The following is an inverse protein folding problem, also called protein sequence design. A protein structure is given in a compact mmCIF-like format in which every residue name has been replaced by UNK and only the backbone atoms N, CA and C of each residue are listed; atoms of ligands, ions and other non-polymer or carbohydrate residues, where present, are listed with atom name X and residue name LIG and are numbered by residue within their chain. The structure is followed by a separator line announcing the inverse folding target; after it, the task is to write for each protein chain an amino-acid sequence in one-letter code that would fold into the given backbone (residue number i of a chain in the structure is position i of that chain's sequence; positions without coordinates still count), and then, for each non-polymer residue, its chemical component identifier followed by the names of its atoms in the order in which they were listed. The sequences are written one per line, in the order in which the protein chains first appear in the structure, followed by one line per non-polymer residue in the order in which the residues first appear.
data_IF_692538636070
#
_entry.id   IF_692538636070
#
_cell.length_a   1.000
_cell.length_b   1.000
_cell.length_c   1.000
_cell.angle_alpha   90.00
_cell.angle_beta   90.00
_cell.angle_gamma   90.00
#
_symmetry.space_group_name_H-M   'P 1'
#
loop_
_entity.id
_entity.type
_entity.pdbx_description
1 polymer ?
#
# COMPACT_ATOMS: atom_id res chain seq x y z
N UNK A 1 9.51 7.84 38.50
CA UNK A 1 9.77 7.74 36.73
C UNK A 1 8.37 7.68 36.31
N UNK A 2 7.96 8.90 35.31
CA UNK A 2 6.13 8.66 34.89
C UNK A 2 6.44 8.70 33.78
N UNK A 3 5.66 7.57 33.19
CA UNK A 3 5.04 6.91 31.57
C UNK A 3 4.15 7.20 31.37
N UNK A 4 3.68 7.99 29.85
CA UNK A 4 2.13 8.25 29.41
C UNK A 4 1.87 6.94 28.28
N UNK A 5 0.83 7.13 28.02
CA UNK A 5 0.33 6.21 26.77
C UNK A 5 -0.31 7.15 26.11
N UNK A 6 -0.56 7.69 24.58
CA UNK A 6 -0.92 8.14 24.03
C UNK A 6 -1.26 7.81 22.63
N UNK A 7 -2.67 7.26 22.84
CA UNK A 7 -3.70 6.47 21.47
C UNK A 7 -4.60 7.42 21.47
N UNK A 8 -6.17 7.64 20.29
CA UNK A 8 -7.05 8.22 21.00
C UNK A 8 -7.57 7.22 19.64
N UNK A 9 -9.46 8.28 19.19
CA UNK A 9 -10.02 7.52 17.97
C UNK A 9 -10.46 8.83 17.75
N UNK A 10 -11.79 9.38 17.36
CA UNK A 10 -12.71 9.94 17.18
C UNK A 10 -13.83 10.00 16.52
N UNK A 11 -14.90 9.86 17.07
CA UNK A 11 -16.31 10.63 17.07
C UNK A 11 -16.51 10.77 18.66
N UNK A 12 -17.60 11.87 19.00
CA UNK A 12 -18.36 11.84 19.88
C UNK A 12 -19.35 10.88 19.75
N UNK A 13 -19.84 10.05 18.58
CA UNK A 13 -20.29 9.19 18.77
C UNK A 13 -19.87 7.69 18.17
N UNK A 14 -18.31 7.88 18.71
CA UNK A 14 -17.71 6.41 18.11
C UNK A 14 -17.26 6.14 16.78
N UNK A 15 -17.98 6.42 15.20
CA UNK A 15 -17.56 6.00 14.31
C UNK A 15 -16.30 6.68 13.62
N UNK A 16 -14.95 5.69 13.35
CA UNK A 16 -14.15 6.18 12.61
C UNK A 16 -14.19 5.67 11.42
N UNK A 17 -14.04 6.59 9.94
CA UNK A 17 -13.72 6.50 8.89
C UNK A 17 -12.32 6.19 8.64
N UNK A 18 -11.84 4.78 8.16
CA UNK A 18 -10.37 4.72 7.96
C UNK A 18 -10.19 4.04 6.64
N UNK A 19 -9.21 3.93 5.99
CA UNK A 19 -8.16 3.22 5.12
C UNK A 19 -8.34 1.76 5.15
N UNK A 20 -8.75 1.09 4.00
CA UNK A 20 -8.99 -0.48 4.61
C UNK A 20 -8.04 -1.21 4.70
N UNK A 21 -6.65 -1.14 4.61
CA UNK A 21 -5.58 -2.31 3.95
C UNK A 21 -4.81 -2.25 5.88
N UNK A 22 -5.09 -1.05 6.19
CA UNK A 22 -4.61 -1.27 7.84
C UNK A 22 -5.38 0.07 9.05
N UNK A 23 -5.97 -0.43 10.29
CA UNK A 23 -5.94 0.86 10.84
C UNK A 23 -4.56 0.79 12.22
N UNK A 24 -4.02 1.95 11.91
CA UNK A 24 -2.52 1.78 12.77
C UNK A 24 -3.16 2.61 13.67
N UNK A 25 -3.54 2.17 14.99
CA UNK A 25 -2.98 3.04 16.22
C UNK A 25 -1.35 3.60 16.18
N UNK A 26 -1.50 4.82 16.67
CA UNK A 26 -0.67 5.24 17.15
C UNK A 26 -0.15 5.34 18.80
N UNK A 27 0.53 5.28 19.40
CA UNK A 27 0.90 5.31 20.61
C UNK A 27 1.92 5.46 21.46
N UNK A 28 1.72 6.56 21.91
CA UNK A 28 3.17 7.76 22.54
C UNK A 28 3.60 7.79 23.93
N UNK A 29 4.69 6.83 24.27
CA UNK A 29 5.19 7.23 25.64
C UNK A 29 5.90 8.27 26.05
N UNK A 30 5.29 8.76 26.63
CA UNK A 30 5.86 10.27 26.75
C UNK A 30 6.21 10.64 28.62
N UNK A 31 6.95 11.16 28.69
CA UNK A 31 7.34 11.54 29.86
C UNK A 31 6.81 12.91 30.74
N UNK A 32 6.11 12.85 31.86
CA UNK A 32 5.69 13.82 32.48
C UNK A 32 6.45 14.78 33.17
N UNK A 33 7.11 15.86 32.34
CA UNK A 33 8.21 16.68 32.45
C UNK A 33 7.56 18.21 32.46
N UNK A 34 7.45 19.03 33.95
CA UNK A 34 6.91 20.36 33.67
C UNK A 34 8.21 21.38 34.46
N UNK A 35 8.66 22.06 33.40
CA UNK A 35 9.51 22.91 33.88
C UNK A 35 9.48 24.01 34.98
N UNK A 36 9.98 23.97 36.16
CA UNK A 36 9.54 24.23 37.73
C UNK A 36 10.06 26.28 37.10
N UNK A 37 9.26 26.84 37.06
CA UNK A 37 9.39 28.50 36.92
C UNK A 37 9.45 28.77 38.60
N UNK A 38 10.90 28.64 39.24
CA UNK A 38 11.02 29.26 40.21
C UNK A 38 11.33 30.81 40.18
N UNK A 39 10.64 31.32 40.90
CA UNK A 39 11.02 33.14 40.33
C UNK A 39 11.83 33.52 41.72
N UNK A 40 12.70 34.10 42.04
CA UNK A 40 13.81 34.56 42.77
C UNK A 40 13.57 34.63 44.22
N UNK A 41 12.36 35.03 44.51
CA UNK A 41 11.64 35.56 45.59
C UNK A 41 11.06 35.08 46.40
N UNK A 42 10.94 33.57 46.30
CA UNK A 42 9.81 33.11 47.40
C UNK A 42 10.65 31.40 47.39
N UNK A 43 11.20 30.89 48.69
CA UNK A 43 11.40 29.33 48.65
C UNK A 43 9.94 28.45 48.41
N UNK A 44 10.43 27.08 47.24
CA UNK A 44 9.74 26.43 46.97
C UNK A 44 9.27 25.19 48.39
N UNK A 45 7.62 25.69 48.78
CA UNK A 45 7.30 25.22 49.50
C UNK A 45 6.99 23.51 49.67
N UNK A 46 7.21 22.86 50.54
CA UNK A 46 7.35 20.77 50.30
C UNK A 46 5.87 20.71 49.96
N UNK A 47 4.95 21.29 50.34
CA UNK A 47 3.98 20.43 50.31
C UNK A 47 3.05 20.81 48.62
N UNK A 48 2.89 20.20 48.05
CA UNK A 48 2.28 19.66 46.62
C UNK A 48 2.60 18.62 46.49
N UNK A 49 2.04 17.50 46.72
CA UNK A 49 2.53 16.24 45.90
C UNK A 49 1.63 16.10 44.35
N UNK A 50 2.21 15.87 43.93
CA UNK A 50 2.05 16.00 42.07
C UNK A 50 0.35 15.04 42.11
N UNK A 51 -0.53 15.76 42.03
CA UNK A 51 -2.09 15.29 41.71
C UNK A 51 -1.73 14.62 40.37
N UNK A 52 -2.39 13.48 40.47
CA UNK A 52 -2.17 11.69 39.78
C UNK A 52 -1.52 13.01 38.24
N UNK A 53 -0.62 12.05 38.03
CA UNK A 53 0.20 11.78 36.45
C UNK A 53 -1.04 11.35 35.45
N UNK A 54 -1.60 12.50 34.48
CA UNK A 54 -2.66 12.72 33.61
C UNK A 54 -1.75 12.23 32.39
N UNK A 55 -2.44 11.52 32.09
CA UNK A 55 -2.40 10.55 30.74
C UNK A 55 -2.97 11.33 29.42
N UNK A 56 -2.16 12.03 28.27
CA UNK A 56 -2.50 12.50 27.22
C UNK A 56 -2.86 11.82 25.97
N UNK A 57 -3.70 11.57 25.56
CA UNK A 57 -4.11 10.78 24.28
C UNK A 57 -4.12 11.33 22.74
N UNK A 58 -3.75 10.77 22.00
CA UNK A 58 -3.42 11.34 20.62
C UNK A 58 -3.36 10.21 19.74
N UNK A 59 -3.99 10.09 18.39
CA UNK A 59 -4.68 9.48 17.26
C UNK A 59 -4.24 10.18 16.48
N UNK A 60 -3.47 9.64 15.37
CA UNK A 60 -3.59 10.63 14.01
C UNK A 60 -3.74 9.33 12.87
N UNK A 61 -4.91 9.02 12.82
CA UNK A 61 -5.18 8.14 11.22
C UNK A 61 -4.32 9.05 10.33
N UNK A 62 -3.51 8.18 9.47
CA UNK A 62 -2.53 9.08 8.23
C UNK A 62 -3.44 9.13 7.26
N UNK A 63 -3.86 10.07 6.90
CA UNK A 63 -4.55 10.99 5.96
C UNK A 63 -6.05 11.18 5.39
N UNK A 64 -6.72 10.95 7.00
CA UNK A 64 -8.06 11.69 6.80
C UNK A 64 -8.62 12.18 8.24
N UNK A 65 -9.14 13.11 8.50
CA UNK A 65 -9.55 14.00 9.64
C UNK A 65 -10.41 13.27 10.86
N UNK A 66 -10.12 12.40 11.36
CA UNK A 66 -10.62 11.48 12.59
C UNK A 66 -9.99 12.75 13.62
N UNK A 67 -10.53 13.43 14.42
CA UNK A 67 -9.78 14.46 15.05
C UNK A 67 -9.58 14.01 16.40
N UNK A 68 -9.50 14.44 17.60
CA UNK A 68 -8.77 14.04 19.28
C UNK A 68 -9.69 13.97 20.08
N UNK A 69 -10.06 12.41 20.71
CA UNK A 69 -10.67 12.22 21.92
C UNK A 69 -9.09 12.24 23.11
N UNK A 70 -9.78 12.91 23.90
CA UNK A 70 -8.51 12.86 25.01
C UNK A 70 -9.35 12.15 26.20
N UNK A 71 -9.01 11.17 26.41
CA UNK A 71 -9.28 10.19 27.61
C UNK A 71 -7.40 10.11 28.23
N UNK A 72 -8.20 10.37 29.74
CA UNK A 72 -7.14 10.25 30.71
C UNK A 72 -7.41 9.32 31.94
N UNK A 73 -6.30 8.99 32.31
CA UNK A 73 -6.41 7.69 33.01
C UNK A 73 -5.26 8.32 34.60
N UNK A 74 -5.58 8.04 35.84
CA UNK A 74 -5.06 8.42 36.89
C UNK A 74 -3.72 7.06 36.91
N UNK A 75 -2.60 7.80 37.76
CA UNK A 75 -1.68 6.75 37.98
C UNK A 75 -2.02 5.71 39.04
N UNK A 76 -3.03 6.01 39.76
CA UNK A 76 -3.61 4.36 40.63
C UNK A 76 -3.97 3.65 40.03
N UNK A 77 -4.82 3.58 38.50
CA UNK A 77 -4.79 2.36 37.40
C UNK A 77 -4.24 1.92 36.46
N UNK A 78 -2.95 2.26 36.70
CA UNK A 78 -1.94 1.94 35.70
C UNK A 78 -1.72 0.33 35.53
N UNK A 79 -2.31 -0.37 36.19
CA UNK A 79 -2.34 -1.96 36.05
C UNK A 79 -3.68 -2.13 35.54
N UNK A 80 -4.27 -1.53 35.59
CA UNK A 80 -6.51 -1.56 34.71
C UNK A 80 -5.82 -1.92 33.44
N UNK A 81 -6.61 -2.75 32.47
CA UNK A 81 -6.90 -2.86 30.98
C UNK A 81 -7.59 -1.84 30.55
N UNK A 82 -7.00 -1.23 29.90
CA UNK A 82 -7.96 -0.11 29.55
C UNK A 82 -8.66 -0.11 28.07
N UNK A 83 -9.65 -0.31 28.17
CA UNK A 83 -10.52 -1.02 26.66
C UNK A 83 -11.11 0.41 25.84
N UNK A 84 -10.91 0.15 24.66
CA UNK A 84 -10.84 1.26 23.93
C UNK A 84 -11.84 0.60 22.66
N UNK A 85 -13.29 0.64 22.21
CA UNK A 85 -14.07 0.36 21.12
C UNK A 85 -13.81 1.24 19.81
N UNK A 86 -13.50 0.92 18.87
CA UNK A 86 -13.25 0.93 17.65
C UNK A 86 -14.16 0.55 16.35
N UNK A 87 -15.02 1.35 15.73
CA UNK A 87 -16.25 1.25 14.93
C UNK A 87 -15.13 1.86 13.61
N UNK A 88 -15.22 0.28 12.92
CA UNK A 88 -14.61 0.63 11.08
C UNK A 88 -15.85 0.27 10.37
N UNK A 89 -16.09 1.79 9.32
CA UNK A 89 -16.84 1.48 7.86
C UNK A 89 -16.32 1.88 6.95
N UNK A 90 -16.00 0.81 6.15
CA UNK A 90 -15.91 1.00 4.41
C UNK A 90 -16.81 2.38 4.22
N UNK A 91 -15.32 3.07 3.64
CA UNK A 91 -16.30 4.54 2.86
C UNK A 91 -16.73 4.14 1.25
N UNK A 92 -17.71 4.07 0.59
CA UNK A 92 -18.38 3.65 -0.30
C UNK A 92 -17.43 4.07 -1.63
N UNK A 93 -17.56 5.31 -1.93
CA UNK A 93 -16.38 5.99 -3.00
C UNK A 93 -14.90 6.70 -2.39
N UNK A 94 -14.17 5.75 -2.12
CA UNK A 94 -12.73 5.66 -1.81
C UNK A 94 -11.93 5.84 -3.05
N UNK A 95 -11.19 7.25 -3.08
CA UNK A 95 -10.84 7.16 -4.43
C UNK A 95 -9.34 5.56 -4.82
N UNK A 96 -9.48 5.46 -6.06
CA UNK A 96 -8.40 4.42 -6.39
C UNK A 96 -7.47 5.07 -7.49
N UNK A 97 -6.29 4.81 -7.23
CA UNK A 97 -5.35 5.02 -8.28
C UNK A 97 -4.61 3.58 -8.69
N UNK A 98 -4.58 3.34 -10.22
CA UNK A 98 -3.76 1.95 -10.55
C UNK A 98 -2.82 2.55 -11.34
N UNK A 99 -1.75 2.20 -11.18
CA UNK A 99 -0.71 2.21 -12.30
C UNK A 99 -0.21 1.09 -12.52
N UNK A 100 -0.25 0.68 -14.08
CA UNK A 100 0.13 -0.41 -14.96
C UNK A 100 1.54 0.12 -15.33
N UNK A 101 2.67 -0.90 -15.08
CA UNK A 101 3.76 -1.10 -15.18
C UNK A 101 4.10 -2.51 -15.70
N UNK A 102 4.00 -2.68 -17.34
CA UNK A 102 4.47 -3.29 -18.14
C UNK A 102 5.81 -3.65 -18.83
N UNK A 103 6.42 -4.80 -18.72
CA UNK A 103 7.42 -5.15 -19.37
C UNK A 103 7.46 -5.02 -20.98
N UNK A 104 8.15 -4.13 -21.54
CA UNK A 104 8.27 -4.35 -23.28
C UNK A 104 9.81 -4.65 -23.25
N UNK A 105 10.42 -5.83 -23.03
CA UNK A 105 11.21 -6.51 -24.02
C UNK A 105 10.43 -7.82 -24.81
N UNK A 106 11.40 -8.07 -25.94
CA UNK A 106 10.76 -7.90 -27.47
C UNK A 106 9.88 -9.81 -27.21
N UNK A 107 9.62 -10.55 -25.78
CA UNK A 107 8.85 -11.58 -25.52
C UNK A 107 7.73 -10.75 -25.88
N UNK A 108 7.20 -9.48 -24.94
CA UNK A 108 6.07 -8.92 -24.73
C UNK A 108 5.24 -7.81 -25.85
N UNK A 109 5.77 -8.44 -27.09
CA UNK A 109 5.26 -7.68 -28.33
C UNK A 109 3.70 -8.34 -28.33
N UNK A 110 3.71 -9.59 -28.33
CA UNK A 110 2.05 -10.41 -28.58
C UNK A 110 1.24 -9.79 -27.57
N UNK A 111 1.36 -10.01 -26.52
CA UNK A 111 0.94 -9.15 -25.45
C UNK A 111 0.58 -7.97 -25.02
N UNK A 112 1.16 -7.08 -25.69
CA UNK A 112 0.89 -5.78 -26.09
C UNK A 112 -0.68 -5.20 -27.04
N UNK A 113 -0.91 -6.29 -27.94
CA UNK A 113 -2.05 -5.89 -28.35
C UNK A 113 -3.09 -5.86 -27.24
N UNK A 114 -3.08 -7.53 -26.59
CA UNK A 114 -4.37 -7.43 -25.83
C UNK A 114 -4.47 -6.71 -24.54
N UNK A 115 -3.30 -6.09 -24.01
CA UNK A 115 -3.02 -5.29 -22.88
C UNK A 115 -3.33 -3.70 -22.88
N UNK A 116 -3.35 -3.50 -24.35
CA UNK A 116 -3.89 -1.78 -24.73
C UNK A 116 -5.15 -1.60 -24.86
N UNK A 117 -6.15 -3.54 -25.09
CA UNK A 117 -8.01 -3.53 -25.52
C UNK A 117 -8.26 -3.91 -24.08
N UNK A 118 -7.61 -4.34 -23.11
CA UNK A 118 -7.62 -4.53 -21.52
C UNK A 118 -7.96 -3.59 -20.48
N UNK A 119 -7.18 -2.20 -21.42
CA UNK A 119 -6.87 -0.75 -20.60
C UNK A 119 -8.41 -0.37 -20.39
N UNK A 120 -8.89 -0.41 -21.49
CA UNK A 120 -10.20 0.48 -21.52
C UNK A 120 -11.88 -0.95 -20.78
N UNK A 121 -11.63 -1.74 -20.49
CA UNK A 121 -12.47 -2.61 -19.97
C UNK A 121 -11.39 -2.73 -18.52
N UNK A 122 -10.68 -2.46 -18.20
CA UNK A 122 -10.32 -2.34 -16.71
C UNK A 122 -10.87 -1.12 -15.97
N UNK A 123 -10.61 -0.19 -17.20
CA UNK A 123 -11.35 1.16 -16.65
C UNK A 123 -13.07 1.26 -16.29
N UNK A 124 -13.27 0.45 -17.45
CA UNK A 124 -14.97 0.15 -17.39
C UNK A 124 -15.43 -0.59 -16.30
N UNK A 125 -14.50 -1.64 -15.35
CA UNK A 125 -14.64 -2.47 -14.30
C UNK A 125 -14.56 -1.64 -13.09
N UNK A 126 -13.31 -1.07 -13.12
CA UNK A 126 -12.98 -0.51 -11.67
C UNK A 126 -13.99 0.96 -11.57
N UNK A 127 -14.42 1.79 -12.90
CA UNK A 127 -15.25 2.60 -12.78
C UNK A 127 -16.69 2.59 -12.27
N UNK A 128 -17.23 1.45 -12.12
CA UNK A 128 -18.26 0.48 -11.75
C UNK A 128 -18.51 0.15 -10.32
N UNK A 129 -16.88 0.34 -9.63
CA UNK A 129 -16.90 0.15 -8.12
C UNK A 129 -16.27 1.07 -7.74
N UNK A 130 -16.10 2.40 -8.40
CA UNK A 130 -15.60 3.72 -7.70
C UNK A 130 -16.04 4.87 -8.86
N UNK A 131 -16.53 6.06 -8.67
CA UNK A 131 -16.71 6.88 -9.46
C UNK A 131 -15.66 7.93 -9.52
N UNK A 132 -14.04 7.91 -8.88
CA UNK A 132 -12.70 8.64 -8.73
C UNK A 132 -11.60 7.46 -8.85
N UNK A 133 -11.93 6.59 -9.72
CA UNK A 133 -10.43 6.13 -10.56
C UNK A 133 -9.71 6.68 -11.24
N UNK A 134 -8.49 6.39 -11.19
CA UNK A 134 -7.08 7.17 -12.24
C UNK A 134 -6.27 5.72 -12.30
N UNK A 135 -6.13 5.86 -13.75
CA UNK A 135 -5.29 4.74 -14.48
C UNK A 135 -3.71 5.62 -14.82
N UNK A 136 -2.62 4.84 -14.51
CA UNK A 136 -1.33 5.49 -15.03
C UNK A 136 -0.47 4.50 -15.89
N UNK A 137 0.26 4.09 -16.82
CA UNK A 137 1.07 3.72 -17.41
C UNK A 137 2.57 3.48 -17.72
N UNK A 138 3.38 3.00 -17.06
CA UNK A 138 4.96 2.70 -17.36
C UNK A 138 5.43 1.43 -17.85
N UNK A 139 6.62 1.69 -18.00
CA UNK A 139 7.10 0.38 -19.01
C UNK A 139 8.61 0.02 -18.63
N UNK A 140 9.14 -1.31 -18.51
CA UNK A 140 10.73 -1.25 -18.39
C UNK A 140 10.79 -2.28 -19.02
N UNK A 141 12.73 -2.34 -18.90
CA UNK A 141 13.21 -3.58 -20.08
C UNK A 141 14.31 -3.64 -18.69
N UNK A 142 15.61 -3.58 -18.90
CA UNK A 142 16.85 -3.53 -18.27
C UNK A 142 17.88 -2.26 -18.08
N UNK A 143 18.56 -2.72 -17.34
CA UNK A 143 19.57 -1.21 -17.27
C UNK A 143 20.50 -1.66 -18.36
N UNK A 144 20.81 -0.31 -18.73
CA UNK A 144 21.54 0.40 -20.17
C UNK A 144 23.12 0.12 -19.89
N UNK A 145 23.51 -0.82 -19.35
CA UNK A 145 24.74 -1.39 -18.75
C UNK A 145 25.22 -3.12 -19.25
N UNK A 146 26.78 -3.49 -19.56
CA UNK A 146 26.85 -4.49 -19.47
C UNK A 146 26.88 -5.65 -17.90
N UNK A 147 26.64 -6.58 -18.31
CA UNK A 147 26.00 -7.76 -18.91
C UNK A 147 24.82 -7.59 -19.34
N UNK A 148 23.79 -6.87 -18.78
CA UNK A 148 22.37 -6.81 -18.89
C UNK A 148 22.05 -6.25 -20.16
N UNK A 149 22.50 -5.43 -20.92
CA UNK A 149 22.18 -5.09 -22.30
C UNK A 149 23.45 -4.60 -22.86
N UNK A 150 23.78 -5.25 -24.35
CA UNK A 150 24.50 -5.26 -25.32
C UNK A 150 24.92 -3.55 -25.40
N UNK A 151 26.17 -3.44 -25.00
CA UNK A 151 26.75 -1.93 -24.92
C UNK A 151 27.21 -1.04 -26.45
N UNK A 152 27.41 -2.64 -27.82
CA UNK A 152 27.87 -2.33 -28.80
C UNK A 152 26.82 -1.53 -29.65
N UNK A 153 27.27 -0.26 -30.33
CA UNK A 153 26.54 0.56 -30.73
C UNK A 153 25.25 0.49 -32.05
N UNK A 154 25.55 -0.30 -32.31
CA UNK A 154 24.78 -0.87 -33.43
C UNK A 154 23.74 -2.31 -32.05
N UNK A 155 23.69 -2.78 -31.16
CA UNK A 155 22.90 -3.25 -30.58
C UNK A 155 22.05 -2.49 -29.53
N UNK A 156 22.78 -1.46 -29.24
CA UNK A 156 21.84 -0.14 -28.76
C UNK A 156 21.00 0.54 -29.46
N UNK A 157 20.93 0.64 -30.78
CA UNK A 157 20.13 1.25 -31.57
C UNK A 157 19.32 0.55 -31.93
N UNK A 158 19.66 -0.42 -32.12
CA UNK A 158 18.71 -1.74 -32.45
C UNK A 158 18.95 -3.48 -31.55
N UNK A 159 18.49 -3.61 -30.61
CA UNK A 159 18.84 -4.66 -29.67
C UNK A 159 18.37 -6.22 -30.43
N UNK A 160 17.50 -5.92 -30.81
CA UNK A 160 16.27 -6.69 -31.65
C UNK A 160 15.50 -6.73 -32.90
N UNK A 161 15.23 -7.62 -33.46
CA UNK A 161 13.95 -7.56 -34.43
C UNK A 161 12.83 -8.41 -34.03
N UNK A 162 11.81 -7.52 -34.45
CA UNK A 162 10.41 -8.48 -33.75
C UNK A 162 9.93 -9.37 -35.13
N UNK A 163 8.87 -10.24 -34.77
CA UNK A 163 8.11 -11.35 -35.97
C UNK A 163 7.97 -10.65 -36.90
N UNK A 164 7.64 -9.34 -37.49
CA UNK A 164 6.70 -8.87 -38.27
C UNK A 164 8.02 -7.94 -39.19
N UNK A 165 9.11 -8.34 -38.44
CA UNK A 165 10.37 -7.65 -39.40
C UNK A 165 10.72 -6.20 -38.76
N UNK A 166 10.18 -5.42 -38.13
CA UNK A 166 10.12 -4.30 -36.88
C UNK A 166 11.43 -4.05 -36.11
N UNK A 167 12.21 -2.96 -36.46
CA UNK A 167 13.80 -2.50 -35.07
C UNK A 167 12.90 -2.67 -34.17
N UNK A 168 13.37 -3.07 -32.58
CA UNK A 168 13.45 -2.61 -31.69
C UNK A 168 13.84 -1.55 -31.47
N UNK A 169 13.22 -0.39 -30.34
CA UNK A 169 13.52 0.16 -30.08
C UNK A 169 15.07 0.44 -28.68
N UNK A 170 15.79 1.58 -28.71
CA UNK A 170 16.82 1.49 -28.05
C UNK A 170 16.78 0.75 -26.69
N UNK A 171 17.44 -0.06 -25.32
CA UNK A 171 17.11 -0.53 -24.46
C UNK A 171 17.12 1.09 -23.39
N UNK A 172 16.26 0.49 -22.23
CA UNK A 172 15.85 1.61 -21.01
C UNK A 172 15.64 0.48 -20.25
N UNK A 173 15.93 1.13 -18.79
CA UNK A 173 15.22 0.50 -17.30
C UNK A 173 14.01 1.17 -16.84
N UNK A 174 13.74 2.20 -16.89
CA UNK A 174 11.89 3.02 -16.67
C UNK A 174 11.55 4.04 -17.52
N UNK A 175 10.37 3.52 -17.93
CA UNK A 175 9.47 5.06 -18.35
C UNK A 175 7.78 5.00 -18.06
N UNK A 176 8.04 6.61 -17.55
CA UNK A 176 6.80 6.25 -17.11
C UNK A 176 5.66 7.37 -18.82
N UNK A 177 5.10 6.25 -19.33
CA UNK A 177 4.74 7.23 -20.15
C UNK A 177 3.32 8.15 -19.56
N UNK A 178 2.52 7.93 -18.98
CA UNK A 178 1.36 8.30 -18.90
C UNK A 178 0.90 8.17 -17.02
N UNK A 179 1.02 9.54 -16.34
CA UNK A 179 0.96 9.78 -15.17
C UNK A 179 -0.71 9.46 -15.08
N UNK A 180 -0.90 9.40 -13.37
CA UNK A 180 -2.05 8.88 -12.93
C UNK A 180 -3.27 9.72 -13.93
N UNK A 181 -3.95 9.66 -14.85
CA UNK A 181 -5.05 10.17 -14.68
C UNK A 181 -6.56 10.01 -14.78
N UNK A 182 -7.70 10.55 -14.86
CA UNK A 182 -8.78 10.25 -15.07
C UNK A 182 -9.27 9.89 -16.59
N UNK A 183 -8.94 10.47 -17.35
CA UNK A 183 -8.56 10.47 -18.92
C UNK A 183 -8.52 9.02 -19.68
N UNK A 184 -8.73 8.09 -19.22
CA UNK A 184 -8.82 6.87 -19.11
C UNK A 184 -8.31 5.94 -20.61
N UNK A 185 -9.29 6.58 -21.82
CA UNK A 185 -9.34 6.41 -23.05
C UNK A 185 -7.60 6.82 -23.34
N UNK A 186 -6.77 7.46 -23.16
CA UNK A 186 -5.48 7.30 -23.67
C UNK A 186 -4.69 6.61 -23.12
N UNK A 187 -4.78 5.61 -22.33
CA UNK A 187 -4.16 4.78 -22.11
C UNK A 187 -3.83 3.93 -23.28
N UNK A 188 -4.49 3.41 -23.94
CA UNK A 188 -4.72 2.39 -24.85
C UNK A 188 -4.13 2.97 -26.06
N UNK A 189 -4.01 4.22 -26.46
CA UNK A 189 -3.17 4.99 -27.50
C UNK A 189 -1.43 5.04 -26.86
N UNK A 190 -1.11 5.26 -25.25
CA UNK A 190 0.02 5.15 -24.93
C UNK A 190 0.73 4.02 -24.54
N UNK A 191 -0.16 2.69 -24.72
CA UNK A 191 0.89 1.15 -24.57
C UNK A 191 0.73 1.41 -25.87
N UNK A 192 -0.11 1.06 -27.01
CA UNK A 192 0.29 1.30 -28.55
C UNK A 192 1.90 2.38 -29.03
N UNK A 193 2.10 3.26 -28.78
CA UNK A 193 2.96 4.22 -29.12
C UNK A 193 4.35 3.69 -28.25
N UNK A 194 4.30 3.13 -27.24
CA UNK A 194 5.09 2.85 -25.96
C UNK A 194 6.31 1.86 -26.98
N UNK A 195 7.16 1.85 -27.59
CA UNK A 195 7.77 1.38 -28.28
C UNK A 195 8.68 -0.50 -27.29
N UNK A 196 8.07 -1.89 -27.95
CA UNK A 196 9.39 -2.42 -27.41
C UNK A 196 10.73 -2.46 -27.39
N UNK A 197 11.59 -3.09 -27.13
CA UNK A 197 12.78 -2.92 -27.03
C UNK A 197 13.45 -4.48 -26.15
N UNK A 198 14.61 -4.57 -26.17
CA UNK A 198 15.32 -5.73 -26.12
C UNK A 198 16.63 -5.59 -25.16
N UNK A 199 17.30 -6.52 -24.06
CA UNK A 199 18.50 -6.64 -23.65
C UNK A 199 19.12 -7.84 -24.06
N UNK A 200 20.18 -8.36 -23.32
CA UNK A 200 21.40 -9.34 -23.64
C UNK A 200 20.72 -10.78 -22.77
N UNK A 201 20.24 -10.45 -21.08
CA UNK A 201 19.86 -11.66 -20.48
C UNK A 201 18.74 -12.07 -20.64
N UNK A 202 18.24 -12.49 -19.42
CA UNK A 202 16.54 -13.08 -19.39
C UNK A 202 15.80 -12.88 -18.28
N UNK A 203 16.56 -12.01 -17.02
CA UNK A 203 15.98 -11.70 -15.99
C UNK A 203 15.31 -10.12 -16.71
N UNK A 204 14.59 -9.98 -15.87
CA UNK A 204 14.20 -8.31 -16.30
C UNK A 204 14.44 -6.82 -15.13
N UNK A 205 14.91 -6.03 -15.12
CA UNK A 205 14.90 -4.95 -14.47
C UNK A 205 13.65 -4.66 -13.58
N UNK A 206 12.82 -4.94 -13.97
CA UNK A 206 11.22 -4.17 -13.49
C UNK A 206 11.26 -4.26 -11.99
N UNK A 207 12.17 -4.44 -11.46
CA UNK A 207 12.41 -3.83 -9.59
C UNK A 207 13.42 -2.61 -9.57
N UNK A 208 13.84 -2.17 -10.35
CA UNK A 208 14.05 -0.79 -10.17
C UNK A 208 12.82 0.34 -10.63
N UNK A 209 12.12 -0.61 -11.49
CA UNK A 209 10.60 0.47 -12.06
C UNK A 209 9.89 0.25 -10.96
N UNK A 210 9.42 -0.60 -10.03
CA UNK A 210 8.72 -0.91 -9.14
C UNK A 210 9.04 0.44 -8.09
N UNK A 211 10.14 0.21 -8.12
CA UNK A 211 10.87 1.61 -7.22
C UNK A 211 10.62 2.86 -7.36
N UNK A 212 11.11 3.10 -8.39
CA UNK A 212 10.67 4.11 -9.12
C UNK A 212 9.73 4.74 -8.83
N UNK A 213 8.85 4.33 -9.24
CA UNK A 213 7.05 4.35 -9.21
C UNK A 213 6.47 4.64 -7.84
N UNK A 214 7.06 3.87 -6.92
CA UNK A 214 6.59 3.94 -5.69
C UNK A 214 7.44 5.03 -4.99
N UNK A 215 8.19 5.70 -5.67
CA UNK A 215 8.97 6.99 -4.95
C UNK A 215 9.08 8.07 -5.35
N UNK A 216 8.88 8.00 -6.83
CA UNK A 216 8.75 9.20 -7.63
C UNK A 216 6.82 9.98 -7.42
N UNK A 217 6.30 10.81 -6.46
CA UNK A 217 5.33 10.47 -6.37
C UNK A 217 4.74 11.67 -7.08
N UNK A 218 5.19 12.80 -7.04
CA UNK A 218 5.14 13.96 -8.24
C UNK A 218 4.71 13.54 -9.76
N UNK A 219 5.93 12.59 -10.32
CA UNK A 219 5.56 12.42 -11.73
C UNK A 219 4.97 11.20 -11.84
N UNK A 220 4.79 10.80 -10.69
CA UNK A 220 3.50 9.30 -11.30
C UNK A 220 2.29 9.81 -10.73
N UNK A 221 2.16 10.83 -10.14
CA UNK A 221 1.03 11.39 -9.61
C UNK A 221 0.22 10.74 -8.49
N UNK A 222 0.76 10.22 -7.76
CA UNK A 222 0.40 9.36 -6.80
C UNK A 222 -1.14 10.63 -5.71
N UNK A 223 -2.15 10.21 -5.06
CA UNK A 223 -2.77 11.13 -4.11
C UNK A 223 -2.76 10.98 -3.10
N UNK A 224 -2.59 11.74 -2.17
CA UNK A 224 -2.20 11.05 -0.65
C UNK A 224 -3.40 10.35 -0.33
N UNK A 225 -4.69 10.16 -0.74
CA UNK A 225 -5.85 9.93 -0.08
C UNK A 225 -6.48 8.87 -0.91
N UNK A 226 -5.89 8.05 -1.44
CA UNK A 226 -6.06 6.81 -2.27
C UNK A 226 -5.88 5.32 -2.09
N UNK A 227 -6.48 4.12 -2.76
CA UNK A 227 -5.97 3.39 -2.62
C UNK A 227 -5.08 3.11 -3.69
N UNK A 228 -3.59 2.94 -3.48
CA UNK A 228 -2.76 2.75 -4.67
C UNK A 228 -2.45 1.52 -4.93
N UNK A 229 -3.21 1.14 -6.38
CA UNK A 229 -2.54 -0.25 -6.83
C UNK A 229 -1.37 -0.38 -7.95
N UNK A 230 -0.46 -1.13 -7.32
CA UNK A 230 0.65 -1.30 -8.82
C UNK A 230 0.75 -2.62 -9.28
N UNK A 231 0.06 -2.59 -10.43
CA UNK A 231 0.37 -3.98 -11.43
C UNK A 231 1.43 -3.96 -12.05
N UNK A 232 2.14 -5.15 -11.64
CA UNK A 232 3.35 -5.57 -12.23
C UNK A 232 3.10 -6.73 -13.36
N UNK A 233 3.31 -6.50 -14.82
CA UNK A 233 3.36 -7.34 -15.75
C UNK A 233 4.49 -7.35 -16.43
N UNK A 234 4.98 -8.81 -16.43
CA UNK A 234 5.91 -9.62 -17.58
C UNK A 234 5.67 -11.47 -17.64
N UNK A 235 6.58 -11.47 -18.45
CA UNK A 235 6.80 -13.10 -18.78
C UNK A 235 8.17 -13.51 -18.65
N UNK A 236 9.15 -12.84 -17.29
CA UNK A 236 10.38 -12.96 -17.18
C UNK A 236 10.50 -13.23 -15.81
N UNK A 237 11.69 -13.65 -14.80
CA UNK A 237 12.24 -13.60 -13.95
C UNK A 237 13.01 -12.39 -13.35
N UNK A 238 13.09 -11.73 -12.35
CA UNK A 238 13.49 -10.36 -12.03
C UNK A 238 14.92 -10.03 -11.66
N UNK A 239 15.91 -9.16 -11.72
CA UNK A 239 17.10 -9.30 -10.98
C UNK A 239 16.61 -8.86 -9.59
N UNK A 240 17.33 -9.58 -8.63
CA UNK A 240 17.85 -9.46 -7.36
C UNK A 240 18.64 -8.55 -6.75
N UNK A 241 18.40 -7.10 -6.39
CA UNK A 241 18.72 -6.49 -5.32
C UNK A 241 17.70 -5.85 -4.06
N UNK A 242 18.25 -5.96 -3.10
CA UNK A 242 17.76 -5.11 -1.68
C UNK A 242 15.82 -4.95 -1.71
N UNK A 243 15.36 -6.89 -1.77
CA UNK A 243 13.92 -7.36 -1.98
C UNK A 243 13.44 -6.33 -0.37
N UNK A 244 14.01 -6.48 0.34
CA UNK A 244 14.06 -5.83 1.83
C UNK A 244 13.55 -4.15 1.99
N UNK A 245 13.89 -3.38 0.54
CA UNK A 245 13.56 -1.84 0.64
C UNK A 245 12.60 -1.66 0.10
N UNK A 246 12.13 -3.18 -1.02
CA UNK A 246 10.51 -2.60 -1.35
C UNK A 246 9.57 -2.63 -0.73
N UNK A 247 10.09 -3.91 0.36
CA UNK A 247 8.51 -4.56 0.93
C UNK A 247 8.83 -3.16 2.23
N UNK A 248 9.63 -2.19 2.66
CA UNK A 248 9.74 -1.29 3.15
C UNK A 248 8.95 -0.17 2.55
N UNK A 249 8.95 0.12 1.33
CA UNK A 249 8.82 1.44 0.72
C UNK A 249 7.33 1.61 0.11
N UNK A 250 7.04 0.15 -0.07
CA UNK A 250 5.40 -0.35 -0.57
C UNK A 250 5.17 0.01 0.74
N UNK A 251 4.64 -0.38 1.68
CA UNK A 251 4.16 -0.14 3.50
C UNK A 251 4.08 1.32 3.11
N UNK A 252 5.68 2.20 2.98
CA UNK A 252 5.84 3.80 3.80
C UNK A 252 5.09 4.51 2.77
N UNK A 253 4.87 4.24 1.50
CA UNK A 253 4.23 4.73 0.57
C UNK A 253 2.84 3.97 0.29
N UNK A 254 2.32 3.17 1.17
CA UNK A 254 0.77 2.33 1.22
C UNK A 254 0.48 2.03 -0.03
N UNK A 255 1.26 1.19 -1.18
CA UNK A 255 0.72 0.79 -2.58
C UNK A 255 0.88 -0.87 -2.08
N UNK A 256 -0.19 -1.38 -2.83
CA UNK A 256 -0.57 -3.04 -3.11
C UNK A 256 0.02 -3.00 -3.94
N UNK A 257 1.09 -4.01 -4.09
CA UNK A 257 1.68 -5.00 -5.44
C UNK A 257 1.22 -5.45 -5.89
N UNK A 258 0.51 -5.72 -7.25
CA UNK A 258 -0.15 -7.14 -7.83
C UNK A 258 0.92 -7.32 -9.01
N UNK A 259 1.45 -8.81 -8.71
CA UNK A 259 1.71 -9.61 -9.55
C UNK A 259 1.34 -10.15 -10.19
N UNK A 260 0.99 -9.90 -12.12
CA UNK A 260 0.66 -10.26 -12.68
C UNK A 260 1.60 -10.98 -13.89
N UNK A 261 1.62 -12.73 -13.46
CA UNK A 261 3.41 -13.20 -14.48
C UNK A 261 1.91 -14.27 -14.69
N UNK A 262 3.43 -14.58 -16.18
CA UNK A 262 2.69 -15.87 -16.67
C UNK A 262 2.84 -17.26 -15.92
N UNK A 263 2.19 -18.22 -16.35
CA UNK A 263 2.47 -19.07 -15.79
C UNK A 263 3.50 -19.86 -15.32
N UNK A 264 4.75 -20.05 -15.95
CA UNK A 264 5.88 -20.49 -15.55
C UNK A 264 6.43 -20.03 -14.63
N UNK A 265 6.35 -18.64 -14.50
CA UNK A 265 7.10 -17.94 -13.40
C UNK A 265 5.48 -17.23 -11.85
N UNK A 266 4.79 -18.17 -11.66
CA UNK A 266 3.72 -17.96 -10.85
C UNK A 266 4.69 -18.55 -9.56
N UNK A 267 5.65 -19.58 -9.58
CA UNK A 267 6.05 -20.26 -8.24
C UNK A 267 7.08 -19.05 -7.97
N UNK A 268 8.39 -18.57 -8.52
CA UNK A 268 8.83 -17.31 -7.82
C UNK A 268 8.36 -16.72 -7.17
N UNK A 269 7.30 -15.74 -8.22
CA UNK A 269 6.77 -14.53 -7.86
C UNK A 269 5.92 -14.54 -6.21
N UNK A 270 5.15 -16.10 -6.33
CA UNK A 270 4.57 -15.98 -5.22
C UNK A 270 5.46 -16.58 -3.98
N UNK A 271 6.59 -16.81 -3.70
CA UNK A 271 7.84 -17.32 -3.02
C UNK A 271 8.05 -15.81 -2.44
N UNK A 272 8.20 -14.75 -3.30
CA UNK A 272 8.41 -12.92 -3.08
C UNK A 272 7.26 -12.68 -2.08
N UNK A 273 6.00 -12.86 -3.21
CA UNK A 273 4.81 -12.26 -2.64
C UNK A 273 4.73 -12.47 -0.65
N UNK A 274 5.05 -13.82 -0.46
CA UNK A 274 5.22 -13.96 1.18
C UNK A 274 5.86 -12.73 2.10
N UNK A 275 7.34 -12.65 1.14
CA UNK A 275 8.25 -11.27 1.83
C UNK A 275 7.60 -9.82 1.41
N UNK A 276 6.96 -9.82 0.74
CA UNK A 276 5.97 -8.05 0.56
C UNK A 276 4.82 -7.63 1.10
N UNK A 277 4.43 -7.40 2.60
CA UNK A 277 2.95 -7.11 2.93
C UNK A 277 2.40 -6.57 2.61
N UNK A 278 1.10 -6.96 1.91
CA UNK A 278 0.23 -6.31 1.30
C UNK A 278 0.23 -6.95 -0.31
N UNK A 279 1.29 -7.68 -0.74
CA UNK A 279 1.65 -8.09 -2.32
C UNK A 279 0.74 -9.48 -2.47
N UNK A 280 -0.14 -8.61 -3.87
CA UNK A 280 -1.10 -9.87 -4.62
C UNK A 280 0.14 -11.15 -5.41
N UNK A 281 -0.49 -12.28 -6.34
CA UNK A 281 -0.26 -13.00 -7.25
C UNK A 281 -1.16 -13.13 -7.97
N UNK A 282 -1.70 -12.88 -9.32
CA UNK A 282 -2.73 -13.33 -10.25
C UNK A 282 -1.65 -14.59 -11.57
N UNK A 283 -2.14 -15.15 -11.93
CA UNK A 283 -1.72 -15.62 -13.35
C UNK A 283 -2.41 -15.07 -14.48
N UNK A 284 -1.54 -15.04 -15.49
CA UNK A 284 -1.72 -14.47 -16.36
C UNK A 284 -2.05 -15.66 -17.28
N UNK A 285 -2.97 -15.32 -18.32
CA UNK A 285 -2.91 -16.23 -19.60
C UNK A 285 -1.78 -15.64 -20.63
N UNK A 286 -1.87 -16.61 -21.43
CA UNK A 286 -0.64 -16.75 -22.53
C UNK A 286 -0.88 -15.10 -23.41
N UNK A 287 -1.91 -15.02 -23.54
CA UNK A 287 -2.32 -13.86 -24.02
C UNK A 287 -2.42 -12.25 -23.48
N UNK A 288 -2.49 -12.36 -22.29
CA UNK A 288 -3.03 -11.24 -21.02
C UNK A 288 -4.53 -11.18 -21.01
N UNK A 289 -4.97 -11.53 -21.91
CA UNK A 289 -6.50 -11.05 -21.74
C UNK A 289 -7.44 -12.08 -20.12
N UNK A 290 -6.92 -11.88 -19.10
CA UNK A 290 -8.28 -12.57 -18.28
C UNK A 290 -7.13 -11.05 -17.00
N UNK A 291 -6.52 -10.14 -16.86
CA UNK A 291 -5.83 -9.23 -15.68
C UNK A 291 -7.07 -8.69 -15.28
N UNK A 292 -7.95 -8.15 -16.17
CA UNK A 292 -9.21 -7.02 -15.52
C UNK A 292 -9.69 -7.70 -14.48
N UNK A 293 -10.27 -9.61 -14.84
CA UNK A 293 -10.77 -9.85 -13.91
C UNK A 293 -9.92 -10.12 -12.89
N UNK A 294 -8.23 -10.74 -12.88
CA UNK A 294 -7.27 -10.91 -12.02
C UNK A 294 -7.22 -9.31 -10.63
N UNK A 295 -7.21 -8.20 -11.83
CA UNK A 295 -7.21 -6.98 -10.70
C UNK A 295 -8.50 -6.90 -10.13
N UNK A 296 -9.91 -7.13 -10.50
CA UNK A 296 -10.84 -6.88 -9.95
C UNK A 296 -10.84 -7.88 -8.70
N UNK A 297 -10.66 -9.15 -8.99
CA UNK A 297 -10.33 -10.03 -7.79
C UNK A 297 -9.49 -9.91 -6.65
N UNK A 298 -8.12 -9.50 -6.90
CA UNK A 298 -7.56 -8.60 -6.00
C UNK A 298 -7.74 -7.75 -4.90
N UNK A 299 -8.12 -6.59 -5.84
CA UNK A 299 -8.97 -5.65 -5.49
C UNK A 299 -10.27 -6.01 -4.36
N UNK A 300 -10.82 -6.64 -5.00
CA UNK A 300 -11.87 -7.19 -4.00
C UNK A 300 -11.96 -8.00 -2.76
N UNK A 301 -10.41 -9.00 -2.85
CA UNK A 301 -10.11 -9.08 -1.53
C UNK A 301 -9.24 -8.23 -0.73
N UNK A 302 -8.51 -6.99 -1.83
CA UNK A 302 -8.10 -5.87 -0.61
C UNK A 302 -9.02 -5.16 0.10
N UNK A 303 -10.33 -5.84 -0.05
CA UNK A 303 -11.43 -4.64 0.06
C UNK A 303 -12.13 -4.96 1.17
N UNK A 304 -12.57 -6.58 1.25
CA UNK A 304 -13.35 -7.18 2.04
C UNK A 304 -12.94 -7.62 3.44
N UNK A 305 -11.49 -7.29 3.57
CA UNK A 305 -10.79 -7.24 4.55
C UNK A 305 -10.54 -5.97 5.25
N UNK A 306 -10.34 -6.03 7.02
CA UNK A 306 -9.62 -5.21 7.45
C UNK A 306 -8.29 -5.51 8.30
N UNK A 307 -7.75 -5.09 8.98
CA UNK A 307 -6.29 -5.57 9.65
C UNK A 307 -6.09 -4.23 10.85
N UNK A 308 -6.56 -4.43 12.22
CA UNK A 308 -5.58 -3.45 13.00
C UNK A 308 -4.07 -3.99 13.85
N UNK A 309 -3.72 -2.65 13.81
CA UNK A 309 -2.85 -2.86 14.68
C UNK A 309 -1.78 -1.65 14.85
N UNK A 310 -0.56 -1.40 15.53
CA UNK A 310 -0.26 -0.13 16.45
C UNK A 310 1.21 -0.04 16.46
N UNK A 311 1.75 1.24 16.50
CA UNK A 311 3.55 1.43 16.66
C UNK A 311 3.44 1.17 18.88
N UNK A 312 2.91 0.32 18.98
CA UNK A 312 3.44 0.42 20.44
C UNK A 312 5.33 -0.48 20.56
N UNK A 313 5.55 0.13 21.60
CA UNK A 313 7.18 -0.64 21.97
C UNK A 313 6.83 -1.64 23.09
N UNK A 314 7.68 -2.37 23.72
CA UNK A 314 7.63 -3.70 24.71
C UNK A 314 7.11 -3.06 25.52
N UNK A 315 6.52 -1.93 26.10
CA UNK A 315 6.17 -1.28 28.06
C UNK A 315 4.87 -1.27 27.37
N UNK A 316 3.96 -1.52 26.21
CA UNK A 316 2.47 -1.38 26.09
C UNK A 316 2.00 -3.20 25.68
N UNK A 317 1.02 -3.66 25.84
CA UNK A 317 0.35 -4.78 24.99
C UNK A 317 -0.61 -4.47 24.84
N UNK A 318 -1.36 -4.72 23.53
CA UNK A 318 -2.28 -4.37 22.71
C UNK A 318 -3.08 -5.84 22.11
N UNK A 319 -4.17 -6.01 22.34
CA UNK A 319 -4.85 -6.72 21.93
C UNK A 319 -6.18 -6.61 21.53
N UNK A 320 -6.59 -6.86 20.26
CA UNK A 320 -7.81 -6.60 19.78
C UNK A 320 -8.35 -7.85 20.15
N UNK A 321 -9.81 -7.53 19.72
CA UNK A 321 -10.72 -8.53 19.87
C UNK A 321 -12.56 -8.03 19.02
N UNK A 322 -12.91 -8.90 18.38
CA UNK A 322 -13.93 -8.26 17.83
C UNK A 322 -15.10 -9.49 17.63
N UNK A 323 -16.18 -9.82 16.89
CA UNK A 323 -17.09 -10.35 16.88
C UNK A 323 -17.25 -11.14 15.10
N UNK A 324 -17.02 -9.77 14.08
CA UNK A 324 -16.80 -10.39 12.91
C UNK A 324 -16.95 -11.52 12.46
N UNK A 325 -16.04 -12.33 12.62
CA UNK A 325 -16.02 -13.57 12.22
C UNK A 325 -17.37 -14.55 12.53
N UNK A 326 -18.20 -14.07 13.54
CA UNK A 326 -19.41 -14.86 13.58
C UNK A 326 -20.11 -13.51 14.23
N UNK A 327 -21.05 -12.82 13.94
CA UNK A 327 -21.57 -11.44 14.26
C UNK A 327 -23.16 -12.18 15.53
N UNK A 328 -23.63 -13.54 15.49
CA UNK A 328 -23.48 -14.15 16.78
C UNK A 328 -23.15 -14.40 17.49
N UNK A 329 -22.05 -14.59 17.60
CA UNK A 329 -20.96 -15.10 18.88
C UNK A 329 -20.52 -14.21 19.47
N UNK A 330 -19.66 -14.98 20.46
CA UNK A 330 -18.76 -14.38 21.84
C UNK A 330 -17.50 -12.95 20.91
N UNK A 331 -17.34 -12.72 21.79
CA UNK A 331 -16.09 -11.63 21.68
C UNK A 331 -14.71 -12.39 21.43
N UNK A 332 -14.23 -12.69 19.87
CA UNK A 332 -13.05 -13.41 20.33
C UNK A 332 -11.82 -12.90 19.55
N UNK A 333 -10.30 -12.65 20.54
CA UNK A 333 -9.45 -12.31 20.03
C UNK A 333 -8.78 -12.55 18.73
N UNK A 334 -9.21 -11.13 18.16
CA UNK A 334 -8.58 -10.88 16.69
C UNK A 334 -8.27 -9.45 16.23
N UNK A 335 -7.30 -9.39 15.35
CA UNK A 335 -6.83 -7.81 14.34
C UNK A 335 -7.72 -8.21 13.18
N UNK A 336 -7.98 -8.86 13.09
CA UNK A 336 -8.55 -9.11 11.46
C UNK A 336 -9.45 -9.40 11.34
N UNK A 337 -10.53 -8.99 10.41
CA UNK A 337 -11.74 -9.87 10.02
C UNK A 337 -12.23 -9.10 8.72
N UNK A 338 -12.43 -10.54 7.40
CA UNK A 338 -12.66 -10.90 5.99
C UNK A 338 -13.69 -10.48 6.03
N UNK A 339 -14.53 -10.96 5.02
CA UNK A 339 -16.14 -10.66 4.20
C UNK A 339 -16.99 -9.48 4.53
N UNK A 340 -16.11 -8.38 4.87
CA UNK A 340 -16.88 -6.91 4.84
C UNK A 340 -16.99 -6.73 3.67
N UNK A 341 -18.63 -6.87 3.89
CA UNK A 341 -18.92 -5.72 2.67
C UNK A 341 -19.20 -4.43 2.35
N UNK A 342 -19.50 -3.64 1.50
CA UNK A 342 -19.53 -2.10 1.16
C UNK A 342 -20.81 -1.57 2.45
N UNK A 343 -20.04 -0.71 2.95
CA UNK A 343 -21.77 0.12 4.42
C UNK A 343 -21.52 -0.86 5.60
N UNK A 344 -20.92 -2.11 5.39
CA UNK A 344 -20.96 -2.67 6.83
C UNK A 344 -20.17 -2.25 7.94
N UNK A 345 -20.04 -2.08 8.98
CA UNK A 345 -20.05 -1.67 10.14
C UNK A 345 -19.30 -2.80 10.78
N UNK A 346 -18.33 -2.63 11.25
CA UNK A 346 -17.25 -3.57 12.15
C UNK A 346 -16.89 -3.10 13.29
N UNK A 347 -16.89 -3.66 14.47
CA UNK A 347 -16.74 -3.47 15.47
C UNK A 347 -15.39 -4.10 16.21
N UNK A 348 -14.89 -3.22 16.97
CA UNK A 348 -13.74 -4.11 17.39
C UNK A 348 -13.32 -3.25 18.95
N UNK A 349 -12.91 -4.09 19.82
CA UNK A 349 -12.02 -3.70 21.52
C UNK A 349 -10.78 -4.01 21.42
N UNK A 350 -10.12 -2.69 21.41
CA UNK A 350 -8.51 -2.96 21.59
C UNK A 350 -8.29 -2.34 23.46
N UNK A 351 -7.67 -3.54 23.67
CA UNK A 351 -7.32 -3.77 25.43
C UNK A 351 -5.90 -3.69 25.51
N UNK A 352 -5.44 -2.65 25.84
CA UNK A 352 -4.73 -1.63 26.25
C UNK A 352 -4.03 -1.95 27.74
N UNK A 353 -2.85 -2.83 27.34
CA UNK A 353 -1.92 -2.60 29.24
C UNK A 353 -0.77 -2.14 28.81
N UNK A 354 -0.14 -1.37 30.61
CA UNK A 354 1.01 -0.77 30.52
C UNK A 354 1.89 -1.51 31.90
#
# INVERSE_FOLDING_TARGET
MFWRIAIEALSPDGVVQIRPQSVKLRLRVEPALREQQCSLSLPCSPAFLPTPSYVRMRTTVKHHVAGTVKRTVPYKDFWETLELPIQYRQAEDYPVDLYYLMDLSASMDDDKESLSLLGDKMAATMSNITGNFRLGFGSFVDKVVMPFTSTVPSRLESPCVLSDGRKCARPYGFKNHMPLTTDTKIFKSEVQKAPVSGNLDAPEGGFDAIMQAMVCHQQIGWRPKARHLLVFSTDADFHMAGDGRINHKAKENNINLIFAVTKKYTSTYKLLKERIGGASIGTLSKDSNNVDQLIKDEYEKLVDSVVLGDDSGDSVEVRYFSKCLNKSGELRETRECGGISVREQVDFIARIKV
#
